data_IF_215516791487
#
_entry.id   IF_215516791487
#
_cell.length_a   1.000
_cell.length_b   1.000
_cell.length_c   1.000
_cell.angle_alpha   90.00
_cell.angle_beta   90.00
_cell.angle_gamma   90.00
#
_symmetry.space_group_name_H-M   'P 1'
#
loop_
_entity.id
_entity.type
_entity.pdbx_description
1 polymer ?
#
# COMPACT_ATOMS: atom_id res chain seq x y z
N UNK A 1 1.92 -18.19 11.20
CA UNK A 1 2.00 -17.65 9.79
C UNK A 1 3.28 -17.21 9.30
N UNK A 2 3.65 -17.68 8.68
CA UNK A 2 5.16 -17.45 8.23
C UNK A 2 5.38 -16.18 7.13
N UNK A 3 6.33 -15.41 7.65
CA UNK A 3 6.96 -14.34 6.43
C UNK A 3 6.51 -14.65 5.29
N UNK A 4 5.87 -13.78 4.29
CA UNK A 4 6.00 -14.53 2.41
C UNK A 4 7.38 -13.34 2.63
N UNK A 5 7.77 -13.34 1.95
CA UNK A 5 9.40 -12.40 1.07
C UNK A 5 9.34 -12.44 -0.21
N UNK A 6 8.80 -13.41 -0.86
CA UNK A 6 8.34 -13.57 -2.25
C UNK A 6 8.47 -12.72 -2.94
N UNK A 7 8.53 -12.22 -4.05
CA UNK A 7 7.90 -10.96 -5.02
C UNK A 7 6.62 -12.35 -5.71
N UNK A 8 6.23 -13.17 -5.38
CA UNK A 8 5.17 -13.44 -6.16
C UNK A 8 4.08 -12.65 -5.86
N UNK A 9 2.59 -12.44 -6.73
CA UNK A 9 1.76 -11.21 -6.61
C UNK A 9 2.08 -10.05 -6.01
N UNK A 10 2.88 -9.03 -6.21
CA UNK A 10 3.90 -8.39 -5.83
C UNK A 10 3.55 -6.86 -6.80
N UNK A 11 3.00 -6.06 -6.74
CA UNK A 11 2.94 -5.15 -8.18
C UNK A 11 4.57 -4.61 -8.39
N UNK A 12 4.33 -4.76 -10.06
CA UNK A 12 5.88 -4.89 -10.73
C UNK A 12 6.44 -3.98 -10.79
N UNK A 13 6.14 -2.69 -10.14
CA UNK A 13 6.46 -1.33 -10.50
C UNK A 13 7.72 -1.39 -8.98
N UNK A 14 6.60 -2.33 -7.96
CA UNK A 14 7.74 -2.36 -6.56
C UNK A 14 9.00 -3.47 -7.20
N UNK A 15 8.94 -4.56 -7.58
CA UNK A 15 9.78 -5.55 -8.38
C UNK A 15 10.53 -4.87 -9.24
N UNK A 16 10.58 -4.16 -9.89
CA UNK A 16 11.33 -2.99 -10.85
C UNK A 16 12.25 -2.64 -9.98
N UNK A 17 11.98 -1.86 -8.73
CA UNK A 17 12.29 -0.83 -7.90
C UNK A 17 13.40 -1.74 -7.49
N UNK A 18 13.13 -2.74 -6.43
CA UNK A 18 13.88 -3.60 -5.85
C UNK A 18 14.73 -4.08 -6.69
N UNK A 19 14.55 -4.31 -7.85
CA UNK A 19 15.55 -5.14 -8.51
C UNK A 19 16.79 -3.30 -8.65
N UNK A 20 16.46 -2.32 -9.06
CA UNK A 20 17.28 -1.31 -9.21
C UNK A 20 17.75 -0.99 -7.52
N UNK A 21 16.96 -1.24 -7.15
CA UNK A 21 17.63 -0.81 -5.51
C UNK A 21 18.89 -2.09 -4.99
N UNK A 22 18.68 -2.84 -5.45
CA UNK A 22 19.29 -4.18 -5.13
C UNK A 22 20.72 -3.93 -6.21
N UNK A 23 20.70 -3.62 -7.54
CA UNK A 23 22.10 -3.12 -7.95
C UNK A 23 22.71 -2.17 -7.30
N UNK A 24 21.97 -1.01 -6.96
CA UNK A 24 22.55 -0.34 -6.00
C UNK A 24 22.98 -0.34 -4.69
N UNK A 25 22.68 -1.14 -4.04
CA UNK A 25 23.09 -1.61 -2.51
C UNK A 25 22.74 -3.36 -2.73
N UNK A 26 24.12 -3.90 -3.06
CA UNK A 26 23.92 -5.51 -3.06
C UNK A 26 23.01 -5.91 -2.20
N UNK A 27 23.90 -5.56 -0.71
CA UNK A 27 23.55 -6.07 0.88
C UNK A 27 21.91 -5.99 1.10
N UNK A 28 20.74 -5.37 0.21
CA UNK A 28 19.87 -5.36 0.34
C UNK A 28 18.76 -6.80 0.17
N UNK A 29 17.29 -6.95 0.85
CA UNK A 29 16.60 -8.54 0.60
C UNK A 29 15.34 -7.66 1.07
N UNK A 30 14.51 -8.65 0.58
CA UNK A 30 12.99 -8.28 0.82
C UNK A 30 13.01 -9.11 2.34
N UNK A 31 12.46 -8.15 3.46
CA UNK A 31 11.99 -8.82 4.42
C UNK A 31 10.59 -9.71 4.69
N UNK A 32 9.49 -8.68 4.13
CA UNK A 32 8.35 -8.75 4.12
C UNK A 32 7.86 -8.57 2.73
N UNK A 33 6.67 -8.99 2.09
CA UNK A 33 6.06 -8.55 1.08
C UNK A 33 4.85 -8.54 0.71
N UNK A 34 4.09 -9.52 0.54
CA UNK A 34 2.52 -10.14 0.94
C UNK A 34 2.18 -10.20 2.42
N UNK A 35 1.86 -9.44 2.91
CA UNK A 35 0.89 -9.63 4.35
C UNK A 35 -0.60 -10.71 4.22
N UNK A 36 -0.58 -11.53 4.93
CA UNK A 36 -2.18 -12.34 4.95
C UNK A 36 -2.65 -10.99 6.05
N UNK A 37 -4.16 -11.46 5.91
CA UNK A 37 -5.22 -11.00 6.62
C UNK A 37 -4.81 -11.31 8.14
N UNK A 38 -5.16 -12.37 8.57
CA UNK A 38 -4.62 -13.43 10.00
C UNK A 38 -3.44 -12.54 10.31
N UNK A 39 -1.70 -12.10 9.61
CA UNK A 39 -1.22 -11.51 10.08
C UNK A 39 -1.25 -10.53 10.30
N UNK A 40 -1.95 -9.64 9.70
CA UNK A 40 -2.01 -7.73 9.62
C UNK A 40 -2.85 -8.21 11.55
N UNK A 41 -3.78 -8.59 11.49
CA UNK A 41 -4.84 -8.71 12.78
C UNK A 41 -3.73 -9.15 13.71
N UNK A 42 -3.04 -9.87 13.76
CA UNK A 42 -2.07 -10.55 14.80
C UNK A 42 -1.51 -9.12 15.43
N UNK A 43 -0.69 -8.72 14.12
CA UNK A 43 0.27 -7.82 14.34
C UNK A 43 -0.73 -6.07 14.94
N UNK A 44 -1.86 -5.74 14.53
CA UNK A 44 -2.13 -5.10 14.97
C UNK A 44 -2.81 -5.38 16.29
N UNK A 45 -2.99 -6.68 16.91
CA UNK A 45 -3.82 -6.67 18.33
C UNK A 45 -2.15 -6.47 19.20
N UNK A 46 -0.64 -6.89 18.67
CA UNK A 46 -0.03 -7.14 19.41
C UNK A 46 0.38 -5.65 20.03
N UNK A 47 0.12 -4.80 18.47
CA UNK A 47 1.10 -3.47 19.03
C UNK A 47 -0.08 -2.66 20.05
N UNK A 48 -1.72 -3.32 19.76
CA UNK A 48 -2.57 -2.31 20.98
C UNK A 48 -2.46 -3.06 21.92
N UNK A 49 -1.52 -4.18 22.64
CA UNK A 49 -1.64 -4.64 23.39
C UNK A 49 -0.45 -4.32 23.92
N UNK A 50 0.56 -3.21 23.04
CA UNK A 50 1.80 -2.50 23.79
C UNK A 50 2.82 -3.77 23.87
N UNK A 51 2.99 -4.88 22.85
CA UNK A 51 3.85 -5.97 23.28
C UNK A 51 4.58 -6.16 21.82
N UNK A 52 4.32 -5.28 20.20
CA UNK A 52 4.93 -5.43 19.55
C UNK A 52 4.80 -3.85 18.46
N UNK A 53 5.61 -3.95 17.28
CA UNK A 53 5.84 -2.52 16.64
C UNK A 53 4.65 -1.70 16.31
N UNK A 54 4.49 -0.26 16.63
CA UNK A 54 3.31 0.41 16.47
C UNK A 54 3.27 1.13 14.57
N UNK A 55 3.77 0.44 13.73
CA UNK A 55 3.41 1.38 12.53
C UNK A 55 2.24 0.24 11.99
N UNK A 56 1.77 -0.65 12.48
CA UNK A 56 0.52 -2.10 12.41
C UNK A 56 -0.71 -1.08 12.43
N UNK A 57 -0.80 -1.16 10.76
CA UNK A 57 -2.54 -0.53 10.50
C UNK A 57 -3.07 -1.57 10.81
N UNK A 58 -4.59 -1.00 10.73
CA UNK A 58 -5.46 -2.18 10.88
C UNK A 58 -5.80 -3.08 9.40
N UNK A 59 -6.15 -3.97 9.74
CA UNK A 59 -6.68 -5.32 8.91
C UNK A 59 -7.80 -4.77 7.74
N UNK A 60 -6.81 -4.33 6.36
CA UNK A 60 -7.39 -3.90 5.07
C UNK A 60 -7.12 -2.65 5.34
N UNK A 61 -6.40 -2.02 5.97
CA UNK A 61 -5.56 -0.97 6.01
C UNK A 61 -4.24 -0.94 5.56
N UNK A 62 -3.53 -1.69 5.42
CA UNK A 62 -2.14 -2.46 5.42
C UNK A 62 -1.83 -2.60 3.63
N UNK A 63 -0.94 -1.70 3.02
CA UNK A 63 -1.11 -2.02 1.29
C UNK A 63 0.28 -3.54 1.47
N UNK A 64 0.67 -4.22 2.33
CA UNK A 64 1.01 -5.60 1.70
C UNK A 64 -0.03 -6.44 1.73
N UNK A 65 -1.09 -6.01 2.09
CA UNK A 65 -2.21 -7.09 2.21
C UNK A 65 -3.16 -7.54 0.67
N UNK A 66 -2.47 -5.94 0.14
CA UNK A 66 -2.59 -5.94 -1.98
C UNK A 66 -1.54 -6.30 -2.28
N UNK A 67 -0.31 -6.66 -1.74
CA UNK A 67 1.01 -6.67 -2.70
C UNK A 67 1.56 -5.28 -3.70
N UNK A 68 1.24 -4.09 -2.51
CA UNK A 68 1.42 -3.00 -2.88
C UNK A 68 2.68 -2.35 -1.72
N UNK A 69 3.40 -2.84 -1.13
CA UNK A 69 4.17 -2.66 -0.70
C UNK A 69 5.19 -3.95 0.13
N UNK A 70 6.63 -3.42 -0.09
CA UNK A 70 7.58 -4.37 0.61
C UNK A 70 8.22 -4.01 1.78
N UNK A 71 8.89 -4.50 2.80
CA UNK A 71 9.67 -4.41 3.59
C UNK A 71 10.58 -4.95 3.21
N UNK A 72 11.98 -4.27 3.09
CA UNK A 72 13.54 -4.38 2.56
C UNK A 72 14.44 -3.68 3.89
N UNK A 73 15.24 -5.09 4.27
CA UNK A 73 16.10 -4.85 5.05
C UNK A 73 18.05 -4.87 4.41
N UNK A 74 18.51 -5.17 5.35
CA UNK A 74 20.19 -5.04 4.54
C UNK A 74 20.54 -3.38 4.27
N UNK A 75 20.11 -2.94 4.88
CA UNK A 75 20.51 -1.07 4.68
C UNK A 75 20.71 0.04 6.00
N UNK A 76 21.65 0.47 5.62
CA UNK A 76 21.16 1.97 6.69
C UNK A 76 20.22 3.12 6.31
N UNK A 77 19.20 3.48 6.91
CA UNK A 77 18.22 4.77 6.52
C UNK A 77 19.16 5.61 6.50
N UNK A 78 20.12 6.13 7.24
CA UNK A 78 20.97 7.27 7.38
C UNK A 78 22.18 7.33 6.27
N UNK A 79 22.60 6.16 6.20
CA UNK A 79 24.21 5.94 5.74
C UNK A 79 23.57 6.09 3.86
N UNK A 80 22.74 5.05 3.70
CA UNK A 80 22.39 4.81 2.43
C UNK A 80 21.55 6.03 1.87
N UNK A 81 20.84 6.56 2.47
CA UNK A 81 19.98 7.70 2.13
C UNK A 81 19.50 7.96 1.21
N UNK A 82 21.42 8.94 0.23
CA UNK A 82 21.29 9.65 -0.67
C UNK A 82 21.11 8.51 -2.37
N UNK A 83 21.93 6.91 -1.94
CA UNK A 83 21.83 6.34 -3.03
C UNK A 83 20.07 5.57 -3.34
N UNK A 84 18.99 5.66 -1.91
CA UNK A 84 17.65 4.69 -2.02
C UNK A 84 17.19 5.97 -2.95
N UNK A 85 17.17 7.84 -2.13
CA UNK A 85 16.62 8.62 -3.16
C UNK A 85 16.85 8.64 -4.01
N UNK A 86 18.46 8.26 -4.68
CA UNK A 86 18.52 8.54 -6.55
C UNK A 86 17.97 7.56 -7.20
N UNK A 87 17.80 6.38 -6.61
CA UNK A 87 16.91 5.52 -7.23
C UNK A 87 15.51 5.38 -7.14
N UNK A 88 14.55 6.07 -5.87
CA UNK A 88 12.91 6.62 -6.08
C UNK A 88 12.97 7.81 -7.10
N UNK A 89 14.00 8.61 -7.15
CA UNK A 89 13.80 9.42 -8.57
C UNK A 89 13.60 8.80 -9.80
N UNK A 90 14.20 7.29 -9.88
CA UNK A 90 13.38 6.79 -11.41
C UNK A 90 12.50 6.22 -10.99
N UNK A 91 11.27 5.87 -10.07
CA UNK A 91 10.33 5.05 -9.30
C UNK A 91 9.97 6.35 -8.62
N UNK A 92 8.98 7.27 -9.06
CA UNK A 92 8.28 8.40 -8.50
C UNK A 92 6.78 7.77 -8.23
N UNK A 93 6.61 6.72 -8.67
CA UNK A 93 5.31 6.12 -7.98
C UNK A 93 5.16 5.22 -6.65
N UNK A 94 6.56 5.03 -6.34
CA UNK A 94 6.90 4.62 -4.59
C UNK A 94 6.85 5.76 -3.96
N UNK A 95 6.79 5.27 -2.44
CA UNK A 95 7.09 6.26 -1.45
C UNK A 95 7.78 5.54 -0.16
N UNK A 96 8.90 6.15 0.35
CA UNK A 96 9.33 5.44 1.04
C UNK A 96 8.98 5.92 2.77
N UNK A 97 8.85 5.14 3.88
CA UNK A 97 8.24 5.33 5.12
C UNK A 97 9.00 6.12 6.02
N UNK A 98 10.45 6.21 5.44
CA UNK A 98 11.47 6.80 6.28
C UNK A 98 11.08 8.46 6.47
N UNK A 99 9.87 8.84 5.72
CA UNK A 99 9.58 10.40 5.91
C UNK A 99 8.30 10.81 6.88
N UNK A 100 7.47 9.60 6.98
CA UNK A 100 6.73 9.49 7.68
C UNK A 100 6.45 10.06 9.10
N UNK A 101 5.39 10.38 9.65
CA UNK A 101 5.50 10.82 10.97
C UNK A 101 6.01 10.21 12.35
N UNK A 102 5.28 9.10 11.52
CA UNK A 102 6.30 7.49 12.64
C UNK A 102 6.80 6.93 11.25
N UNK A 103 8.46 7.23 11.76
CA UNK A 103 9.07 6.96 10.54
C UNK A 103 9.05 5.18 10.60
N UNK A 104 9.28 4.74 9.35
CA UNK A 104 9.17 3.02 8.87
C UNK A 104 10.22 2.65 7.49
N UNK A 105 11.41 2.85 8.61
CA UNK A 105 12.61 2.99 7.32
C UNK A 105 12.63 1.89 6.35
N UNK A 106 12.49 0.70 6.75
CA UNK A 106 11.87 -0.95 6.19
C UNK A 106 11.00 -0.52 4.46
N UNK A 107 10.15 -0.23 4.83
CA UNK A 107 9.04 0.31 4.00
C UNK A 107 8.38 0.58 3.22
N UNK A 108 8.79 0.58 1.92
CA UNK A 108 8.35 0.86 0.57
C UNK A 108 7.12 0.91 0.22
N UNK A 109 6.11 1.59 0.08
CA UNK A 109 4.58 1.27 -1.09
C UNK A 109 4.41 2.19 -2.44
N UNK A 110 3.44 1.60 -3.12
CA UNK A 110 3.26 2.40 -4.16
C UNK A 110 2.24 3.84 -3.36
N UNK A 111 2.71 4.90 -3.59
CA UNK A 111 2.19 6.38 -3.74
C UNK A 111 0.49 6.05 -3.88
N UNK A 112 -0.42 6.42 -2.94
CA UNK A 112 -2.08 5.87 -3.12
C UNK A 112 -2.25 4.35 -3.62
N UNK A 113 -2.01 3.46 -3.33
CA UNK A 113 -2.02 2.25 -3.65
C UNK A 113 -3.16 2.31 -3.15
N UNK A 114 -4.20 2.52 -2.65
CA UNK A 114 -5.82 2.28 -2.62
C UNK A 114 -6.73 2.74 -3.85
N UNK A 115 -6.04 3.92 -4.56
CA UNK A 115 -6.46 4.22 -5.96
C UNK A 115 -7.04 3.35 -6.84
N UNK A 116 -7.79 2.83 -6.89
CA UNK A 116 -8.13 1.26 -7.98
C UNK A 116 -8.21 -0.11 -7.37
N UNK A 117 -8.57 0.44 -5.86
CA UNK A 117 -8.86 -0.92 -4.98
C UNK A 117 -10.27 -0.92 -4.77
N UNK A 118 -11.13 0.05 -4.70
CA UNK A 118 -12.49 0.00 -4.90
C UNK A 118 -13.02 -0.20 -6.46
N UNK A 119 -14.27 -0.29 -6.13
CA UNK A 119 -15.56 -0.86 -7.64
C UNK A 119 -14.95 1.18 -7.81
N UNK A 120 -15.01 0.94 -9.42
CA UNK A 120 -14.96 2.32 -10.09
C UNK A 120 -16.16 3.06 -9.53
N UNK A 121 -16.10 4.21 -10.41
CA UNK A 121 -17.54 4.98 -10.13
C UNK A 121 -18.43 4.62 -10.37
N UNK A 122 -17.86 4.25 -11.61
CA UNK A 122 -19.36 3.72 -13.10
C UNK A 122 -19.77 1.95 -12.41
N UNK A 123 -18.70 1.07 -11.83
CA UNK A 123 -19.26 -0.07 -10.82
C UNK A 123 -19.94 0.28 -9.71
N UNK A 124 -20.41 1.21 -8.79
CA UNK A 124 -20.82 1.94 -7.88
C UNK A 124 -22.24 2.62 -8.54
N UNK A 125 -22.67 3.21 -9.40
CA UNK A 125 -23.42 3.71 -10.17
C UNK A 125 -24.20 2.65 -10.80
N UNK A 126 -23.83 2.39 -11.78
CA UNK A 126 -24.78 1.23 -12.55
C UNK A 126 -24.61 -0.41 -12.02
N UNK A 127 -23.50 -0.85 -11.07
CA UNK A 127 -24.09 -2.03 -10.38
C UNK A 127 -24.46 -2.28 -8.99
N UNK A 128 -24.27 -0.94 -8.31
CA UNK A 128 -24.82 -0.77 -7.29
C UNK A 128 -26.64 -0.55 -7.26
N UNK A 129 -27.04 0.09 -8.54
CA UNK A 129 -28.17 0.41 -8.36
C UNK A 129 -28.37 1.24 -8.39
N UNK A 130 -27.71 2.90 -8.30
CA UNK A 130 -27.83 3.92 -7.42
C UNK A 130 -28.15 4.91 -8.73
N UNK A 131 -28.40 4.42 -9.94
CA UNK A 131 -28.88 5.06 -11.15
C UNK A 131 -30.49 5.15 -11.16
N UNK A 132 -31.13 4.32 -10.42
CA UNK A 132 -32.59 4.14 -9.94
C UNK A 132 -32.50 5.61 -9.51
N UNK A 133 -31.90 6.07 -8.48
CA UNK A 133 -32.35 7.10 -7.80
C UNK A 133 -32.00 8.23 -8.17
N UNK A 134 -30.78 8.72 -9.52
CA UNK A 134 -30.47 9.23 -10.15
C UNK A 134 -32.11 9.97 -10.91
N UNK A 135 -32.48 8.33 -11.45
CA UNK A 135 -33.32 8.57 -12.53
C UNK A 135 -34.89 9.25 -11.40
N UNK A 136 -34.85 8.89 -10.42
CA UNK A 136 -35.91 9.14 -9.64
C UNK A 136 -35.80 10.79 -9.08
N UNK A 137 -35.09 11.22 -8.70
CA UNK A 137 -34.20 12.62 -8.26
C UNK A 137 -34.26 13.54 -9.74
N UNK A 138 -34.44 12.59 -11.35
CA UNK A 138 -34.52 14.16 -12.59
C UNK A 138 -36.02 13.99 -12.64
N UNK A 139 -36.65 12.74 -12.23
CA UNK A 139 -38.17 12.66 -12.35
C UNK A 139 -38.85 13.65 -11.86
N UNK A 140 -38.90 13.55 -10.17
CA UNK A 140 -39.23 14.69 -8.91
C UNK A 140 -38.45 15.93 -9.41
N UNK A 141 -37.49 16.10 -9.73
CA UNK A 141 -36.93 18.19 -10.12
C UNK A 141 -38.03 18.17 -11.74
N UNK A 142 -37.89 17.40 -12.53
CA UNK A 142 -39.21 18.15 -13.43
C UNK A 142 -40.22 18.01 -13.51
N UNK A 143 -40.83 17.53 -12.73
CA UNK A 143 -42.45 17.38 -12.02
C UNK A 143 -42.65 18.13 -11.14
N UNK A 144 -41.78 18.67 -10.38
CA UNK A 144 -41.89 19.47 -9.05
C UNK A 144 -41.37 20.91 -9.68
N UNK A 145 -40.42 20.98 -10.51
CA UNK A 145 -39.80 22.49 -11.26
C UNK A 145 -41.01 23.23 -12.15
N UNK A 146 -41.97 22.23 -12.62
CA UNK A 146 -43.67 22.48 -13.47
C UNK A 146 -44.28 23.28 -12.20
#
# INVERSE_FOLDING_TARGET
MAVINSLENVDSRLVSFFQDLKRTLPGVYVFESRRSWARQAKLYAACKAGTGSCPAAASGSSAHQFGKALDINGFSAVENRKSIESVLVRHPDIEWGVDWKQSDPPHFQIRNWRKGLGPSFSEIIIDGGYWVWIVIAIILIYVLGR
#
